data_IF_084637152445
#
_entry.id   IF_084637152445
#
_cell.length_a   1.000
_cell.length_b   1.000
_cell.length_c   1.000
_cell.angle_alpha   90.00
_cell.angle_beta   90.00
_cell.angle_gamma   90.00
#
_symmetry.space_group_name_H-M   'P 1'
#
loop_
_entity.id
_entity.type
_entity.pdbx_description
1 polymer ?
#
# COMPACT_ATOMS: atom_id res chain seq x y z
N UNK A 1 4.89 0.72 -13.30
CA UNK A 1 4.67 1.72 -13.46
C UNK A 1 5.72 2.53 -13.83
N UNK A 2 6.72 2.59 -15.32
CA UNK A 2 7.59 2.85 -15.88
C UNK A 2 7.89 4.47 -15.91
N UNK A 3 6.15 4.75 -16.45
CA UNK A 3 6.48 6.41 -17.09
C UNK A 3 6.07 7.51 -15.63
N UNK A 4 5.34 6.71 -14.34
CA UNK A 4 5.53 7.81 -13.28
C UNK A 4 6.50 7.62 -12.52
N UNK A 5 7.54 6.18 -12.37
CA UNK A 5 8.55 6.13 -12.15
C UNK A 5 9.22 7.71 -12.80
N UNK A 6 9.64 7.40 -13.71
CA UNK A 6 10.30 8.63 -14.57
C UNK A 6 9.64 10.00 -14.34
N UNK A 7 8.52 10.45 -14.78
CA UNK A 7 8.03 11.88 -14.68
C UNK A 7 8.01 12.02 -13.59
N UNK A 8 7.35 11.65 -12.55
CA UNK A 8 7.46 11.97 -11.13
C UNK A 8 8.31 11.26 -10.04
N UNK A 9 8.42 10.25 -9.72
CA UNK A 9 8.92 9.79 -8.79
C UNK A 9 10.57 10.03 -8.65
N UNK A 10 11.36 9.54 -10.07
CA UNK A 10 12.91 9.82 -10.29
C UNK A 10 13.07 11.24 -10.52
N UNK A 11 11.84 12.08 -10.92
CA UNK A 11 12.38 13.78 -11.71
C UNK A 11 12.51 14.27 -9.70
N UNK A 12 11.27 14.06 -8.94
CA UNK A 12 11.71 14.92 -7.66
C UNK A 12 12.42 14.38 -7.11
N UNK A 13 13.02 12.93 -7.15
CA UNK A 13 14.43 12.24 -6.19
C UNK A 13 15.45 12.81 -6.97
N UNK A 14 15.65 13.51 -8.16
CA UNK A 14 16.64 13.64 -8.84
C UNK A 14 17.19 15.38 -8.39
N UNK A 15 16.11 16.14 -8.26
CA UNK A 15 16.26 17.35 -8.61
C UNK A 15 16.39 17.76 -7.04
N UNK A 16 15.80 17.06 -5.88
CA UNK A 16 15.84 17.14 -4.25
C UNK A 16 17.52 17.06 -4.17
N UNK A 17 18.25 16.04 -4.68
CA UNK A 17 19.64 15.75 -3.93
C UNK A 17 20.41 16.61 -4.77
N UNK A 18 19.90 16.73 -5.75
CA UNK A 18 21.37 17.82 -6.68
C UNK A 18 20.90 19.39 -6.05
N UNK A 19 19.93 19.78 -5.98
CA UNK A 19 19.79 20.95 -5.00
C UNK A 19 19.90 21.50 -3.85
N UNK A 20 19.52 20.08 -3.23
CA UNK A 20 20.21 20.07 -1.82
C UNK A 20 21.71 19.81 -1.43
N UNK A 21 22.08 19.16 -1.95
CA UNK A 21 23.55 18.61 -2.38
C UNK A 21 24.33 20.19 -2.06
N UNK A 22 23.66 21.04 -3.46
CA UNK A 22 24.49 22.20 -3.50
C UNK A 22 24.06 23.44 -2.51
N UNK A 23 22.92 23.66 -1.93
CA UNK A 23 22.70 24.65 -0.96
C UNK A 23 23.18 23.69 0.45
N UNK A 24 24.06 22.91 0.48
CA UNK A 24 24.28 22.34 2.11
C UNK A 24 25.62 22.85 2.00
N UNK A 25 26.35 22.61 0.34
CA UNK A 25 27.88 22.94 0.50
C UNK A 25 28.00 24.30 0.53
N UNK A 26 27.14 25.01 -0.07
CA UNK A 26 27.38 26.54 -0.17
C UNK A 26 26.71 27.24 1.30
N UNK A 27 26.17 26.95 1.90
CA UNK A 27 25.95 26.64 3.61
C UNK A 27 27.18 26.90 4.05
N UNK A 28 27.79 25.60 4.01
CA UNK A 28 29.18 25.02 5.15
C UNK A 28 30.26 26.02 4.07
N UNK A 29 30.44 26.51 3.15
CA UNK A 29 31.43 27.68 2.82
C UNK A 29 31.15 29.09 3.42
N UNK A 30 29.92 29.60 3.17
CA UNK A 30 29.37 30.87 4.01
C UNK A 30 29.50 30.58 5.62
N UNK A 31 29.42 29.33 6.38
CA UNK A 31 29.75 29.37 7.40
C UNK A 31 31.44 29.79 7.46
N UNK A 32 32.29 29.03 6.53
CA UNK A 32 33.99 29.53 6.65
C UNK A 32 34.32 30.67 6.88
N UNK A 33 33.36 31.22 5.70
CA UNK A 33 33.84 33.26 5.77
C UNK A 33 33.18 33.77 6.89
N UNK A 34 32.56 33.11 7.87
CA UNK A 34 31.97 33.89 9.20
C UNK A 34 30.65 34.37 9.49
N UNK A 35 30.16 33.42 8.12
CA UNK A 35 28.25 34.03 8.60
C UNK A 35 27.78 33.11 9.47
N UNK A 36 27.15 33.47 10.00
CA UNK A 36 25.78 32.50 10.96
C UNK A 36 24.67 32.05 10.09
N UNK A 37 24.96 30.31 10.06
CA UNK A 37 24.57 29.90 9.03
C UNK A 37 23.74 28.46 10.11
N UNK A 38 24.12 28.52 11.15
CA UNK A 38 23.44 26.94 11.84
C UNK A 38 22.59 26.49 11.66
N UNK A 39 21.08 27.42 11.48
CA UNK A 39 19.98 26.81 11.58
C UNK A 39 19.62 26.58 10.24
N UNK A 40 20.05 27.24 9.29
CA UNK A 40 20.01 26.70 8.06
C UNK A 40 20.36 25.56 7.44
N UNK A 41 21.92 25.39 7.72
CA UNK A 41 22.49 24.37 7.58
C UNK A 41 22.30 22.98 8.06
N UNK A 42 21.64 23.17 9.29
CA UNK A 42 20.60 21.78 9.67
C UNK A 42 19.54 21.51 9.62
N UNK A 43 18.80 22.63 8.99
CA UNK A 43 17.75 22.07 8.65
C UNK A 43 17.72 21.31 7.03
N UNK A 44 18.55 22.47 5.98
CA UNK A 44 19.16 21.90 4.48
C UNK A 44 19.70 20.33 4.51
N UNK A 45 20.38 20.25 5.82
CA UNK A 45 21.15 18.59 5.62
C UNK A 45 19.80 17.53 5.90
N UNK A 46 18.89 17.84 6.98
CA UNK A 46 17.70 16.81 7.55
C UNK A 46 17.13 16.76 6.29
N UNK A 47 16.68 17.92 5.49
CA UNK A 47 16.17 17.69 4.16
C UNK A 47 16.83 17.00 3.31
N UNK A 48 18.24 17.32 2.63
CA UNK A 48 19.22 16.13 2.19
C UNK A 48 18.69 14.94 2.35
N UNK A 49 19.10 14.62 3.69
CA UNK A 49 18.80 13.37 4.52
C UNK A 49 17.41 12.50 3.94
N UNK A 50 16.27 13.11 3.88
CA UNK A 50 15.02 13.08 4.26
C UNK A 50 14.60 12.72 2.27
N UNK A 51 15.38 13.57 1.63
CA UNK A 51 15.20 13.24 -0.32
C UNK A 51 15.73 12.28 -0.40
N UNK A 52 17.34 11.88 0.36
CA UNK A 52 17.63 10.62 0.05
C UNK A 52 17.06 9.24 0.32
N UNK A 53 16.37 9.23 1.71
CA UNK A 53 15.06 8.32 1.93
C UNK A 53 13.84 7.70 0.90
N UNK A 54 13.21 8.85 0.97
CA UNK A 54 12.23 9.14 -0.59
C UNK A 54 12.95 8.52 -1.99
N UNK A 55 14.28 8.58 -2.12
CA UNK A 55 14.97 8.03 -3.11
C UNK A 55 14.76 6.41 -3.07
N UNK A 56 16.13 5.93 -2.12
CA UNK A 56 15.74 4.54 -1.78
C UNK A 56 14.40 3.77 -1.28
N UNK A 57 13.21 4.27 -0.73
CA UNK A 57 11.99 4.23 -0.79
C UNK A 57 11.72 3.33 -1.99
N UNK A 58 11.36 4.17 -3.32
CA UNK A 58 10.59 4.13 -4.26
C UNK A 58 11.84 2.85 -5.44
N UNK A 59 13.17 3.13 -4.98
CA UNK A 59 13.93 2.40 -5.83
C UNK A 59 13.66 0.79 -5.05
N UNK A 60 13.21 0.47 -3.98
CA UNK A 60 13.04 -0.98 -3.66
C UNK A 60 11.79 -1.69 -4.32
N UNK A 61 11.36 -0.82 -4.76
CA UNK A 61 10.23 -1.43 -6.07
C UNK A 61 10.37 -1.39 -7.38
N UNK A 62 11.82 -1.23 -7.86
CA UNK A 62 12.19 -1.34 -9.35
C UNK A 62 13.60 -2.27 -9.33
N UNK A 63 13.20 -2.96 -10.33
CA UNK A 63 14.03 -3.82 -10.96
C UNK A 63 13.34 -4.15 -12.32
N UNK A 64 14.38 -4.63 -13.24
CA UNK A 64 14.56 -4.85 -14.89
C UNK A 64 13.60 -6.12 -14.59
N UNK A 65 13.09 -6.14 -15.64
CA UNK A 65 12.45 -7.40 -16.14
C UNK A 65 12.29 -7.76 -17.66
N UNK A 66 13.14 -8.78 -17.82
CA UNK A 66 13.56 -9.27 -19.23
C UNK A 66 13.15 -10.09 -19.44
N UNK A 67 12.54 -11.12 -18.51
CA UNK A 67 11.79 -12.58 -18.67
C UNK A 67 10.47 -12.59 -17.68
N UNK A 68 9.68 -13.80 -18.18
CA UNK A 68 8.59 -13.94 -16.55
C UNK A 68 9.53 -14.11 -15.81
N UNK A 69 10.80 -14.85 -15.61
CA UNK A 69 11.37 -15.06 -14.12
C UNK A 69 11.57 -13.80 -13.33
N UNK A 70 11.60 -13.03 -13.76
CA UNK A 70 11.89 -11.52 -13.27
C UNK A 70 10.52 -11.15 -12.39
N UNK A 71 9.29 -11.46 -12.62
CA UNK A 71 7.61 -11.65 -11.93
C UNK A 71 8.08 -12.19 -10.96
N UNK A 72 6.97 -11.27 -10.42
CA UNK A 72 6.35 -12.53 -8.83
C UNK A 72 4.63 -12.29 -8.79
N UNK A 73 4.75 -13.25 -8.75
CA UNK A 73 3.07 -13.15 -8.44
C UNK A 73 2.52 -13.53 -7.01
N UNK A 74 1.93 -13.16 -6.48
CA UNK A 74 1.21 -13.38 -5.03
C UNK A 74 -0.27 -13.15 -4.98
N UNK A 75 -0.49 -14.32 -5.48
CA UNK A 75 -2.51 -14.70 -4.84
C UNK A 75 -2.56 -14.00 -3.69
N UNK A 76 -3.66 -13.92 -3.14
CA UNK A 76 -4.13 -13.48 -1.92
C UNK A 76 -5.62 -13.99 -1.46
N UNK A 77 -6.14 -14.33 -2.78
CA UNK A 77 -7.81 -14.85 -2.80
C UNK A 77 -7.70 -15.78 -3.90
N UNK A 78 -8.90 -16.93 -3.54
CA UNK A 78 -9.08 -17.91 -4.25
C UNK A 78 -10.67 -17.38 -4.54
N UNK A 79 -11.31 -16.37 -5.94
CA UNK A 79 -12.39 -15.70 -5.86
C UNK A 79 -13.36 -16.98 -6.11
N UNK A 80 -13.43 -18.01 -6.85
CA UNK A 80 -13.94 -18.35 -7.27
C UNK A 80 -13.92 -20.04 -8.37
N UNK A 81 -14.30 -21.08 -8.42
CA UNK A 81 -14.46 -21.83 -8.99
C UNK A 81 -15.75 -22.53 -9.46
N UNK A 82 -15.19 -23.67 -10.29
CA UNK A 82 -17.13 -23.90 -11.09
C UNK A 82 -18.05 -24.55 -10.09
N UNK A 83 -19.19 -23.51 -10.65
CA UNK A 83 -20.20 -23.46 -9.13
C UNK A 83 -19.73 -23.03 -7.69
N UNK A 84 -19.01 -22.40 -7.71
CA UNK A 84 -18.95 -22.06 -6.24
C UNK A 84 -18.23 -20.78 -6.44
N UNK A 85 -18.49 -19.33 -5.67
CA UNK A 85 -18.05 -18.31 -4.68
C UNK A 85 -17.44 -18.74 -3.66
N UNK A 86 -15.64 -18.39 -3.88
CA UNK A 86 -15.46 -18.59 -2.02
C UNK A 86 -15.24 -17.62 -0.86
N UNK A 87 -16.49 -16.73 -1.29
CA UNK A 87 -16.31 -15.75 -0.11
C UNK A 87 -16.92 -16.20 0.90
N UNK A 88 -17.95 -17.48 1.52
CA UNK A 88 -18.10 -17.82 2.16
C UNK A 88 -16.65 -18.36 3.36
N UNK A 89 -15.68 -18.54 2.73
CA UNK A 89 -14.42 -18.98 3.02
C UNK A 89 -13.74 -17.70 4.01
N UNK A 90 -13.27 -18.10 5.21
CA UNK A 90 -12.44 -17.21 6.07
C UNK A 90 -10.88 -16.56 5.28
N UNK A 91 -10.03 -15.95 5.97
CA UNK A 91 -8.70 -15.35 4.97
C UNK A 91 -8.01 -16.37 5.21
N UNK A 92 -8.23 -17.63 6.13
CA UNK A 92 -6.97 -18.57 6.97
C UNK A 92 -6.79 -19.48 5.90
N UNK A 93 -8.19 -19.78 4.99
CA UNK A 93 -8.63 -20.60 4.63
C UNK A 93 -7.83 -20.47 3.11
N UNK A 94 -8.23 -18.87 2.51
CA UNK A 94 -7.65 -18.73 1.39
C UNK A 94 -6.12 -18.62 1.66
N UNK A 95 -5.29 -18.11 2.96
CA UNK A 95 -3.71 -18.37 2.58
C UNK A 95 -3.24 -19.46 2.92
N UNK A 96 -3.83 -20.36 3.16
CA UNK A 96 -3.32 -22.33 3.59
C UNK A 96 -3.63 -22.72 2.17
N UNK A 97 -4.76 -22.59 1.27
CA UNK A 97 -4.79 -23.20 0.14
C UNK A 97 -4.06 -22.92 -0.91
N UNK A 98 -3.77 -21.21 -0.87
CA UNK A 98 -3.07 -21.11 -1.73
C UNK A 98 -1.38 -21.19 -1.40
N UNK A 99 -1.14 -21.56 0.09
CA UNK A 99 0.24 -22.17 0.00
C UNK A 99 0.54 -23.34 -0.51
N UNK A 100 -0.55 -24.16 -0.96
CA UNK A 100 -0.22 -25.40 -1.61
C UNK A 100 -0.31 -25.60 -3.29
N UNK A 101 -0.61 -23.87 -3.45
CA UNK A 101 -0.41 -23.73 -4.83
C UNK A 101 1.28 -22.80 -4.99
N UNK A 102 1.68 -22.04 -4.47
CA UNK A 102 2.97 -21.66 -4.01
C UNK A 102 4.28 -22.49 -4.14
N UNK A 103 3.69 -24.06 -3.89
CA UNK A 103 4.88 -24.98 -3.81
C UNK A 103 5.21 -25.72 -5.10
N UNK A 104 3.73 -25.45 -6.23
CA UNK A 104 4.45 -26.08 -7.50
C UNK A 104 4.90 -25.12 -8.61
N UNK A 105 5.15 -23.91 -8.18
CA UNK A 105 5.92 -23.04 -9.08
C UNK A 105 6.61 -21.83 -7.99
N UNK A 106 7.93 -22.16 -7.07
CA UNK A 106 8.68 -21.18 -6.47
C UNK A 106 9.19 -20.25 -6.89
N UNK A 107 9.24 -20.09 -8.45
CA UNK A 107 10.16 -19.43 -9.26
C UNK A 107 9.00 -18.26 -9.34
N UNK A 108 8.11 -18.46 -9.89
CA UNK A 108 7.48 -17.58 -10.31
C UNK A 108 6.22 -16.95 -9.01
N UNK A 109 5.60 -17.95 -8.37
CA UNK A 109 4.87 -17.70 -7.22
C UNK A 109 5.38 -17.36 -5.96
N UNK A 110 4.84 -16.17 -5.06
CA UNK A 110 5.79 -15.97 -3.79
C UNK A 110 4.40 -16.17 -2.56
N UNK A 111 4.87 -16.77 -1.83
CA UNK A 111 4.05 -16.85 -0.58
C UNK A 111 3.60 -15.81 0.19
N UNK A 112 2.22 -14.95 0.45
CA UNK A 112 2.03 -13.76 1.16
C UNK A 112 2.26 -14.24 2.77
N UNK A 113 3.27 -13.18 3.44
CA UNK A 113 3.57 -14.22 5.06
C UNK A 113 2.76 -13.51 5.11
N UNK A 114 1.66 -14.37 6.64
CA UNK A 114 0.55 -13.34 6.94
C UNK A 114 0.59 -13.80 8.76
N UNK A 115 -0.28 -12.98 9.49
CA UNK A 115 0.19 -13.26 11.13
C UNK A 115 -1.60 -13.46 11.33
N UNK A 116 -2.17 -13.78 12.17
CA UNK A 116 -3.13 -13.80 12.63
C UNK A 116 -2.89 -12.84 13.93
N UNK A 117 -3.90 -12.13 14.42
CA UNK A 117 -4.39 -11.43 15.36
C UNK A 117 -5.37 -11.39 16.57
N UNK A 118 -5.33 -11.62 17.61
CA UNK A 118 -6.95 -11.78 18.10
C UNK A 118 -6.47 -9.94 18.85
N UNK A 119 -7.84 -9.42 18.56
CA UNK A 119 -7.61 -7.43 18.69
C UNK A 119 -8.17 -7.61 19.75
N UNK A 120 -8.57 -8.44 20.87
CA UNK A 120 -9.13 -8.53 22.34
C UNK A 120 -7.77 -8.53 23.39
N UNK A 121 -6.80 -9.24 22.89
CA UNK A 121 -5.73 -9.41 23.23
C UNK A 121 -4.43 -8.78 23.20
N UNK A 122 -4.10 -7.92 24.35
CA UNK A 122 -2.94 -6.87 24.01
C UNK A 122 -1.90 -7.28 23.77
N UNK A 123 -1.35 -8.69 24.24
CA UNK A 123 -0.34 -9.48 23.76
C UNK A 123 -0.24 -9.72 22.19
N UNK A 124 -1.05 -10.33 21.71
CA UNK A 124 -1.71 -10.61 20.45
C UNK A 124 -1.05 -9.18 19.42
N UNK A 125 -2.08 -8.18 19.86
CA UNK A 125 -1.69 -6.67 19.26
C UNK A 125 -0.41 -6.40 19.34
N UNK A 126 0.72 -6.69 20.45
CA UNK A 126 1.95 -6.08 20.55
C UNK A 126 2.92 -7.26 19.52
N UNK A 127 2.75 -8.24 19.64
CA UNK A 127 2.97 -9.28 18.20
C UNK A 127 2.97 -8.71 16.92
N UNK A 128 1.10 -8.66 16.55
CA UNK A 128 1.12 -8.04 15.20
C UNK A 128 1.57 -6.69 14.91
N UNK A 129 2.15 -6.10 16.20
CA UNK A 129 3.10 -4.56 15.68
C UNK A 129 4.14 -4.65 15.80
N UNK A 130 4.96 -5.47 16.16
CA UNK A 130 6.37 -6.18 15.69
C UNK A 130 6.36 -6.50 14.97
N UNK A 131 5.65 -7.10 14.31
CA UNK A 131 5.60 -8.38 13.13
C UNK A 131 5.65 -6.83 11.97
N UNK A 132 4.63 -6.35 12.04
CA UNK A 132 4.34 -5.23 10.68
C UNK A 132 5.85 -4.26 11.20
N UNK A 133 6.44 -3.87 12.37
CA UNK A 133 7.64 -3.31 12.26
C UNK A 133 9.17 -4.07 11.34
N UNK A 134 8.83 -5.37 11.92
CA UNK A 134 10.27 -5.60 11.07
C UNK A 134 9.81 -6.00 9.75
N UNK A 135 8.88 -5.92 9.47
CA UNK A 135 8.59 -6.13 7.35
C UNK A 135 8.75 -4.94 6.90
N UNK A 136 8.05 -3.60 7.85
CA UNK A 136 8.47 -2.16 7.05
C UNK A 136 9.81 -1.91 7.50
N UNK A 137 10.50 -2.13 8.58
CA UNK A 137 11.80 -2.06 8.67
C UNK A 137 12.81 -2.81 7.34
N UNK A 138 12.49 -3.60 6.85
CA UNK A 138 12.88 -3.98 6.03
C UNK A 138 12.55 -3.37 4.51
N UNK A 139 11.98 -2.74 4.35
CA UNK A 139 11.55 -1.94 2.99
C UNK A 139 10.24 -2.91 2.81
N UNK A 140 9.49 -3.32 3.18
CA UNK A 140 8.19 -3.62 2.94
C UNK A 140 7.77 -2.86 3.09
N UNK A 141 5.81 -2.68 2.15
CA UNK A 141 5.29 -1.59 1.79
C UNK A 141 4.49 -1.85 3.32
N UNK A 142 3.87 -2.28 4.04
CA UNK A 142 3.24 -2.18 4.98
C UNK A 142 2.59 -3.75 4.96
N UNK A 143 1.13 -3.85 5.64
CA UNK A 143 0.25 -4.74 5.35
C UNK A 143 -1.25 -4.22 5.29
N UNK A 144 -2.10 -5.48 5.05
CA UNK A 144 -2.99 -5.44 4.71
C UNK A 144 -4.25 -5.86 5.93
N UNK A 145 -4.70 -5.21 6.49
CA UNK A 145 -5.79 -5.85 7.92
C UNK A 145 -7.32 -6.56 7.23
N UNK A 146 -7.51 -7.60 7.16
CA UNK A 146 -8.59 -8.01 7.29
C UNK A 146 -9.42 -8.25 8.15
N UNK A 147 -10.65 -8.71 8.61
CA UNK A 147 -11.67 -9.30 9.49
C UNK A 147 -11.03 -10.80 9.25
N UNK A 148 -11.34 -11.37 10.22
CA UNK A 148 -11.39 -13.29 10.19
C UNK A 148 -12.07 -13.99 8.88
N UNK A 149 -13.12 -13.30 9.06
CA UNK A 149 -14.21 -14.24 7.60
C UNK A 149 -13.98 -13.16 6.71
N UNK A 150 -14.60 -13.43 5.32
CA UNK A 150 -14.11 -12.74 4.24
C UNK A 150 -15.52 -11.58 3.80
N UNK A 151 -16.85 -11.78 4.65
CA UNK A 151 -17.59 -10.97 4.77
C UNK A 151 -17.95 -10.80 5.95
N UNK A 152 -17.01 -9.61 6.82
CA UNK A 152 -17.75 -9.80 8.05
C UNK A 152 -18.78 -8.53 8.49
N UNK A 153 -19.43 -9.04 9.57
CA UNK A 153 -21.26 -7.73 10.04
C UNK A 153 -20.76 -7.27 11.13
N UNK A 154 -20.85 -5.77 11.21
CA UNK A 154 -21.12 -4.96 12.32
C UNK A 154 -22.36 -4.84 12.81
N UNK A 155 -22.58 -3.84 14.33
CA UNK A 155 -23.50 -3.34 14.46
C UNK A 155 -24.09 -2.54 13.24
N UNK A 156 -23.38 -1.75 12.48
CA UNK A 156 -23.89 -0.77 11.34
C UNK A 156 -23.74 -1.47 9.83
N UNK A 157 -24.12 -3.25 9.86
CA UNK A 157 -23.75 -3.75 8.63
C UNK A 157 -22.42 -4.36 8.01
N UNK A 158 -22.63 -4.71 6.44
CA UNK A 158 -20.67 -5.41 6.23
C UNK A 158 -20.04 -4.16 7.20
N UNK A 159 -18.77 -4.51 7.29
CA UNK A 159 -17.55 -3.95 7.46
C UNK A 159 -16.57 -3.18 6.17
N UNK A 160 -15.64 -2.79 6.57
CA UNK A 160 -14.53 -2.77 5.48
C UNK A 160 -13.84 -4.42 5.54
N UNK A 161 -14.11 -4.86 4.28
CA UNK A 161 -13.07 -6.10 3.78
C UNK A 161 -11.85 -6.31 4.34
N UNK A 162 -10.93 -5.15 3.99
CA UNK A 162 -9.81 -4.68 3.93
C UNK A 162 -9.47 -3.24 4.45
N UNK A 163 -8.24 -3.28 5.26
CA UNK A 163 -7.81 -1.66 5.40
C UNK A 163 -6.46 -1.99 5.49
N UNK A 164 -5.73 -1.18 4.91
CA UNK A 164 -3.99 -0.50 4.99
C UNK A 164 -3.59 -0.12 5.81
N UNK A 165 -2.29 -0.53 6.10
CA UNK A 165 -1.53 -0.14 7.04
C UNK A 165 -0.01 -0.22 6.20
N UNK A 166 0.19 1.23 6.00
CA UNK A 166 1.60 1.23 5.20
C UNK A 166 2.72 1.74 6.00
N UNK A 167 3.62 1.85 6.12
CA UNK A 167 5.15 1.54 6.82
C UNK A 167 5.36 3.03 6.66
N UNK A 168 5.89 4.00 7.41
CA UNK A 168 6.74 5.19 7.14
C UNK A 168 7.51 5.17 5.98
N UNK A 169 8.71 4.67 6.21
CA UNK A 169 9.44 4.87 4.47
C UNK A 169 8.54 4.76 3.44
N UNK A 170 7.58 3.94 3.05
CA UNK A 170 7.26 3.64 1.64
C UNK A 170 6.00 4.96 1.60
N UNK A 171 5.37 5.80 2.97
CA UNK A 171 4.48 6.82 2.68
C UNK A 171 5.49 8.36 2.35
N UNK A 172 6.61 8.00 2.17
CA UNK A 172 7.69 9.27 1.57
C UNK A 172 7.16 9.12 0.16
N UNK A 173 6.86 8.01 -0.49
CA UNK A 173 6.24 7.83 -2.01
C UNK A 173 5.06 8.57 -2.17
N UNK A 174 4.41 8.17 -1.17
CA UNK A 174 2.81 8.79 -1.72
C UNK A 174 2.13 10.51 -0.67
N UNK A 175 2.96 10.68 0.22
CA UNK A 175 3.12 11.76 1.22
C UNK A 175 3.84 13.01 0.75
N UNK A 176 5.15 12.70 0.00
CA UNK A 176 6.66 13.60 -0.54
C UNK A 176 7.70 12.82 0.78
N UNK A 177 8.90 13.69 0.51
CA UNK A 177 9.98 13.40 1.42
C UNK A 177 10.26 13.77 2.38
N UNK A 178 9.16 14.95 2.56
CA UNK A 178 9.13 15.79 4.09
C UNK A 178 7.78 15.49 4.84
N UNK A 179 7.26 14.56 4.42
CA UNK A 179 5.60 14.15 5.13
C UNK A 179 5.57 13.78 6.23
N UNK A 180 6.73 13.33 7.22
CA UNK A 180 6.84 12.99 8.59
C UNK A 180 7.07 14.07 9.47
N UNK A 181 7.90 15.04 8.78
CA UNK A 181 8.19 16.23 9.43
C UNK A 181 6.91 16.89 10.12
N UNK A 182 7.23 17.09 11.66
CA UNK A 182 6.02 17.45 12.30
C UNK A 182 5.13 18.88 12.18
N UNK A 183 5.46 19.57 11.61
CA UNK A 183 4.26 20.56 10.66
C UNK A 183 3.88 20.22 9.57
N UNK A 184 3.96 19.08 8.80
CA UNK A 184 3.72 18.29 7.45
C UNK A 184 3.05 17.69 8.23
N UNK A 185 3.33 16.41 8.89
CA UNK A 185 2.14 15.44 9.70
C UNK A 185 1.10 16.16 10.56
N UNK A 186 1.24 16.81 11.11
CA UNK A 186 0.22 17.24 11.73
C UNK A 186 -1.51 17.94 10.95
N UNK A 187 -0.76 18.53 9.73
CA UNK A 187 -1.73 18.89 8.78
C UNK A 187 -2.01 17.45 7.95
N UNK A 188 -1.44 16.58 7.83
CA UNK A 188 -2.21 15.54 7.54
C UNK A 188 -2.77 14.05 7.93
N UNK A 189 -2.83 14.23 9.20
CA UNK A 189 -3.37 14.11 9.92
C UNK A 189 -5.25 14.01 10.45
N UNK A 190 -5.14 15.88 9.59
CA UNK A 190 -6.55 15.99 8.91
C UNK A 190 -7.28 15.06 7.90
N UNK A 191 -7.84 14.19 7.75
CA UNK A 191 -8.06 13.49 6.27
C UNK A 191 -9.79 12.64 6.54
N UNK A 192 -10.38 13.24 5.41
CA UNK A 192 -11.22 12.57 5.22
C UNK A 192 -11.35 11.21 4.70
N UNK A 193 -11.88 10.31 5.56
CA UNK A 193 -11.93 8.92 4.93
C UNK A 193 -13.00 8.06 4.49
N UNK A 194 -14.02 8.84 4.67
CA UNK A 194 -15.57 8.49 4.49
C UNK A 194 -16.22 8.37 3.04
N UNK A 195 -15.79 8.88 2.55
CA UNK A 195 -16.24 8.83 1.02
C UNK A 195 -15.44 7.35 0.26
N UNK A 196 -13.79 6.91 0.79
CA UNK A 196 -12.85 6.06 0.27
C UNK A 196 -13.43 4.69 0.99
N UNK A 197 -14.08 4.87 2.12
CA UNK A 197 -14.65 3.72 2.70
C UNK A 197 -15.73 3.35 1.99
N UNK A 198 -16.62 4.02 1.96
CA UNK A 198 -18.24 4.41 0.98
C UNK A 198 -17.43 3.32 -0.57
N UNK A 199 -16.98 4.29 -0.82
CA UNK A 199 -16.59 3.48 -2.24
C UNK A 199 -16.27 2.07 -2.44
N UNK A 200 -15.31 1.57 -1.57
CA UNK A 200 -14.83 0.09 -1.20
C UNK A 200 -15.89 -0.44 -1.25
N UNK A 201 -16.45 -0.04 -0.12
CA UNK A 201 -18.09 -1.32 0.39
C UNK A 201 -18.59 -1.48 -1.15
N UNK A 202 -19.31 -0.60 -1.54
CA UNK A 202 -20.03 -0.88 -2.82
C UNK A 202 -19.44 -1.25 -3.84
N UNK A 203 -18.71 -1.19 -4.33
CA UNK A 203 -17.17 -1.95 -4.96
C UNK A 203 -17.11 -3.21 -4.71
N UNK A 204 -16.90 -3.50 -3.41
CA UNK A 204 -16.71 -4.59 -2.54
C UNK A 204 -18.00 -5.57 -2.94
N UNK A 205 -19.32 -4.40 -2.47
CA UNK A 205 -20.40 -5.83 -2.78
C UNK A 205 -21.25 -6.06 -4.52
N UNK A 206 -20.53 -5.19 -5.15
CA UNK A 206 -20.54 -5.57 -7.19
C UNK A 206 -20.01 -6.25 -7.33
N UNK A 207 -18.64 -6.56 -6.36
CA UNK A 207 -18.00 -7.52 -7.02
C UNK A 207 -18.01 -9.27 -6.68
N UNK A 208 -18.56 -9.55 -5.17
CA UNK A 208 -19.33 -10.65 -5.07
C UNK A 208 -20.49 -10.80 -5.55
N UNK A 209 -21.27 -9.60 -5.55
CA UNK A 209 -22.63 -9.55 -6.40
C UNK A 209 -22.38 -10.48 -8.18
N UNK A 210 -21.26 -9.82 -8.58
CA UNK A 210 -20.90 -10.26 -9.83
C UNK A 210 -20.36 -11.98 -10.19
N UNK A 211 -19.71 -12.04 -9.22
CA UNK A 211 -18.99 -13.44 -8.76
C UNK A 211 -20.30 -14.62 -8.84
N UNK A 212 -20.60 -14.17 -7.98
CA UNK A 212 -22.32 -15.03 -7.32
C UNK A 212 -23.05 -15.69 -8.80
N UNK A 213 -23.73 -14.09 -9.51
CA UNK A 213 -24.20 -14.56 -10.53
C UNK A 213 -23.05 -15.30 -11.89
N UNK A 214 -22.01 -15.09 -11.85
CA UNK A 214 -20.90 -15.69 -12.98
C UNK A 214 -21.40 -17.20 -12.40
N UNK A 215 -20.83 -17.57 -11.00
CA UNK A 215 -20.71 -18.74 -10.60
C UNK A 215 -22.35 -19.62 -10.68
N UNK A 216 -23.33 -18.86 -10.56
CA UNK A 216 -24.78 -18.78 -11.20
C UNK A 216 -25.26 -19.49 -12.83
N UNK A 217 -24.63 -19.02 -13.44
CA UNK A 217 -24.17 -19.09 -15.02
C UNK A 217 -25.54 -18.21 -15.25
N UNK A 218 -25.90 -16.73 -14.92
CA UNK A 218 -26.90 -16.10 -14.97
C UNK A 218 -26.48 -15.51 -16.41
N UNK A 219 -27.44 -14.66 -17.40
CA UNK A 219 -26.61 -14.33 -18.61
C UNK A 219 -25.43 -13.27 -18.09
N UNK A 220 -24.53 -12.94 -19.40
CA UNK A 220 -23.40 -11.90 -19.01
C UNK A 220 -24.11 -10.83 -18.67
N UNK A 221 -24.76 -10.06 -19.72
CA UNK A 221 -25.35 -8.45 -19.03
C UNK A 221 -25.52 -8.41 -17.15
N UNK A 222 -25.67 -9.69 -16.77
CA UNK A 222 -26.22 -9.36 -15.32
C UNK A 222 -24.78 -8.98 -14.53
N UNK A 223 -24.04 -10.54 -15.31
CA UNK A 223 -22.09 -10.15 -14.29
C UNK A 223 -21.89 -8.57 -14.97
N UNK A 224 -22.08 -8.67 -16.11
CA UNK A 224 -21.26 -7.05 -17.01
C UNK A 224 -21.81 -5.92 -16.23
N UNK A 225 -22.98 -5.75 -15.62
CA UNK A 225 -23.58 -4.52 -15.04
C UNK A 225 -22.73 -4.31 -14.05
N UNK A 226 -22.62 -5.33 -12.75
CA UNK A 226 -21.94 -5.56 -11.63
C UNK A 226 -20.24 -5.19 -11.73
N UNK A 227 -19.70 -5.99 -12.77
CA UNK A 227 -18.22 -5.00 -13.31
C UNK A 227 -18.07 -3.62 -13.41
N UNK A 228 -19.15 -2.86 -14.39
CA UNK A 228 -19.26 -2.06 -15.14
C UNK A 228 -19.77 -1.07 -13.78
N UNK A 229 -20.22 -1.22 -13.05
CA UNK A 229 -20.51 -0.55 -11.82
C UNK A 229 -18.91 -0.56 -10.75
N UNK A 230 -18.77 -1.68 -10.91
CA UNK A 230 -17.12 -0.92 -10.26
C UNK A 230 -16.21 -0.03 -11.31
N UNK A 231 -16.24 -0.49 -11.94
CA UNK A 231 -15.46 0.42 -13.24
C UNK A 231 -16.10 1.66 -12.94
N UNK A 232 -17.14 2.34 -12.91
CA UNK A 232 -17.85 3.13 -12.79
C UNK A 232 -17.42 4.02 -11.61
N UNK A 233 -17.66 3.58 -10.25
CA UNK A 233 -17.12 4.13 -8.92
C UNK A 233 -15.94 4.12 -8.72
N UNK A 234 -15.11 3.60 -9.68
CA UNK A 234 -13.90 3.95 -9.51
C UNK A 234 -13.30 5.51 -10.29
N UNK A 235 -14.09 5.97 -10.68
CA UNK A 235 -14.04 7.28 -11.94
C UNK A 235 -14.31 8.51 -10.94
N UNK A 236 -15.45 8.15 -9.79
CA UNK A 236 -15.09 8.75 -8.42
C UNK A 236 -14.01 9.98 -7.80
N UNK A 237 -13.88 11.21 -8.02
CA UNK A 237 -12.69 11.66 -7.21
C UNK A 237 -12.72 11.55 -6.08
N UNK A 238 -11.53 10.90 -5.89
CA UNK A 238 -11.51 10.67 -4.35
C UNK A 238 -9.39 11.28 -4.18
N UNK A 239 -9.05 11.71 -2.73
CA UNK A 239 -7.85 11.55 -2.56
C UNK A 239 -7.08 10.83 -2.78
N UNK A 240 -5.80 10.91 -3.75
CA UNK A 240 -5.37 9.21 -4.52
C UNK A 240 -4.13 9.11 -3.82
N UNK A 241 -4.13 9.92 -2.46
CA UNK A 241 -2.99 9.34 -1.28
C UNK A 241 -3.41 7.90 -0.25
N UNK A 242 -5.34 7.76 -0.32
CA UNK A 242 -5.57 6.67 0.68
C UNK A 242 -5.68 5.54 0.29
#
# INVERSE_FOLDING_TARGET
>A
AQALLLQQYAAVGAASRVALSEAVALLERAAEHGLNTDLLLAKYRAQKKLAGQYVDAYRHYCWPVHSVADLKLAPFHILATQGEAHVGKNHVWHMETLAELYAADKELLLATPYKLVDVSDPASVEEGVAWWLKLTGRGGEGMVVKPYDFIARGRRGIIQPAVKCRGPEYLRIIYGPEYDVPENLEQLRQRGLSRKRSLALREFALGIEGLERFVQAEPLRRVHECAFGVLALESEPVDPRL
#
